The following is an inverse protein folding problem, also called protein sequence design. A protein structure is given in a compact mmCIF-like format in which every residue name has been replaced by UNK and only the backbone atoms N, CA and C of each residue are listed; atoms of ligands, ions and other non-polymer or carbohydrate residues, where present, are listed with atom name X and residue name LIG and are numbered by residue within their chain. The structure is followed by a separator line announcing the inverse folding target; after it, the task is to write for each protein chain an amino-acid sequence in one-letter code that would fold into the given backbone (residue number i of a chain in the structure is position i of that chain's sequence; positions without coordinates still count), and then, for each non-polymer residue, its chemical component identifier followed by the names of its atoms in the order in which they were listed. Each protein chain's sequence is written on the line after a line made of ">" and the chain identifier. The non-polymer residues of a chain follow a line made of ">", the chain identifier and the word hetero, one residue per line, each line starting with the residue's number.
data_IF_502783922039
#
_entry.id   IF_502783922039
#
_cell.length_a   1.000
_cell.length_b   1.000
_cell.length_c   1.000
_cell.angle_alpha   90.00
_cell.angle_beta   90.00
_cell.angle_gamma   90.00
#
_symmetry.space_group_name_H-M   'P 1'
#
loop_
_entity.id
_entity.type
_entity.pdbx_description
1 polymer ?
#
# COMPACT_ATOMS: atom_id res chain seq x y z
N UNK A 1 21.58 -3.46 -21.73
CA UNK A 1 20.28 -3.68 -21.09
C UNK A 1 19.95 -4.49 -19.97
N UNK A 2 19.85 -3.46 -19.33
CA UNK A 2 18.94 -3.80 -18.15
C UNK A 2 17.92 -4.41 -17.50
N UNK A 3 17.58 -5.30 -17.90
CA UNK A 3 16.50 -6.41 -17.21
C UNK A 3 16.59 -6.18 -15.50
N UNK A 4 15.48 -4.97 -15.61
CA UNK A 4 14.44 -4.56 -14.35
C UNK A 4 13.83 -6.15 -13.98
N UNK A 5 14.82 -7.07 -13.29
CA UNK A 5 13.82 -8.01 -12.20
C UNK A 5 12.70 -7.11 -11.85
N UNK A 6 11.63 -6.93 -12.30
CA UNK A 6 10.10 -6.83 -11.30
C UNK A 6 10.14 -7.66 -10.40
N UNK A 7 10.73 -8.07 -9.29
CA UNK A 7 10.16 -8.61 -8.56
C UNK A 7 8.53 -9.08 -8.11
N UNK A 8 7.86 -10.70 -8.17
CA UNK A 8 6.91 -11.03 -7.85
C UNK A 8 6.78 -10.74 -6.58
N UNK A 9 6.82 -9.00 -6.33
CA UNK A 9 6.55 -8.62 -4.90
C UNK A 9 4.58 -9.45 -4.85
N UNK A 10 4.51 -10.35 -4.18
CA UNK A 10 2.90 -10.48 -3.54
C UNK A 10 2.64 -9.87 -2.36
N UNK A 11 3.35 -7.87 -2.18
CA UNK A 11 2.77 -7.05 -1.46
C UNK A 11 1.13 -6.84 -2.23
N UNK A 12 0.27 -6.40 -1.41
CA UNK A 12 -0.93 -6.38 -1.78
C UNK A 12 -1.23 -4.26 -1.77
N UNK A 13 -1.41 -4.09 -3.32
CA UNK A 13 -1.17 -3.31 -3.76
C UNK A 13 -2.83 -2.52 -4.44
N UNK A 14 -2.73 -1.83 -3.96
CA UNK A 14 -3.87 -0.82 -4.45
C UNK A 14 -3.58 0.26 -4.99
N UNK A 15 -4.43 0.29 -5.98
CA UNK A 15 -4.63 2.02 -6.86
C UNK A 15 -5.19 3.19 -5.70
N UNK A 16 -4.21 4.71 -5.29
CA UNK A 16 -4.94 5.30 -4.87
C UNK A 16 -6.03 6.08 -5.87
N UNK A 17 -7.20 6.26 -5.19
CA UNK A 17 -8.22 7.35 -5.65
C UNK A 17 -8.22 8.80 -5.89
N UNK A 18 -6.54 9.02 -5.11
CA UNK A 18 -6.73 10.89 -5.05
C UNK A 18 -5.65 11.09 -6.28
N UNK A 19 -4.39 9.92 -6.62
CA UNK A 19 -3.29 10.63 -7.86
C UNK A 19 -3.42 9.26 -8.30
N UNK A 20 -4.32 7.99 -8.51
CA UNK A 20 -4.00 7.49 -9.42
C UNK A 20 -2.71 6.15 -9.24
N UNK A 21 -1.72 6.90 -8.45
CA UNK A 21 -0.45 6.05 -8.45
C UNK A 21 -0.99 4.59 -7.20
N UNK A 22 0.01 3.70 -7.73
CA UNK A 22 0.05 2.24 -6.74
C UNK A 22 0.48 2.86 -5.42
N UNK A 23 -0.17 2.49 -4.73
CA UNK A 23 -0.09 2.58 -3.37
C UNK A 23 0.38 0.93 -2.48
N UNK A 24 1.43 1.22 -1.68
CA UNK A 24 1.57 -0.42 -0.69
C UNK A 24 1.04 -0.18 0.64
N UNK A 25 0.65 -1.83 1.26
CA UNK A 25 0.30 -1.94 2.34
C UNK A 25 1.56 -1.31 3.61
N UNK A 26 0.86 -0.98 4.25
CA UNK A 26 1.69 -0.26 5.93
C UNK A 26 1.08 -0.56 6.79
N UNK A 27 1.91 -1.80 7.05
CA UNK A 27 0.98 -2.25 8.30
C UNK A 27 1.59 -1.76 9.95
N UNK A 28 2.10 -0.52 9.38
CA UNK A 28 2.45 0.08 10.70
C UNK A 28 1.77 1.61 10.93
N UNK A 29 0.86 1.48 9.93
CA UNK A 29 -0.10 2.84 9.86
C UNK A 29 -1.01 2.96 10.91
N UNK A 30 -1.80 1.88 12.24
CA UNK A 30 -2.08 1.62 12.85
C UNK A 30 -1.00 1.30 13.88
N UNK A 31 -0.93 1.79 14.86
CA UNK A 31 -0.08 1.09 16.07
C UNK A 31 -1.00 0.54 17.02
N UNK A 32 -2.73 0.27 16.83
CA UNK A 32 -3.10 -0.12 17.61
C UNK A 32 -4.12 -1.16 16.44
N UNK A 33 -3.51 -2.43 16.73
CA UNK A 33 -3.63 -3.22 15.94
C UNK A 33 -4.67 -3.98 16.89
N UNK A 34 -5.77 -3.43 17.34
CA UNK A 34 -7.17 -3.12 17.92
C UNK A 34 -8.31 -4.06 17.09
N UNK A 35 -7.87 -3.81 15.70
CA UNK A 35 -8.17 -4.25 14.34
C UNK A 35 -7.62 -4.83 13.49
N UNK A 36 -7.09 -5.99 13.04
CA UNK A 36 -6.46 -6.48 11.55
C UNK A 36 -7.14 -5.91 10.71
N UNK A 37 -6.70 -4.38 10.15
CA UNK A 37 -6.97 -3.63 9.65
C UNK A 37 -5.82 -2.85 9.05
N UNK A 38 -5.61 -3.65 7.37
CA UNK A 38 -4.23 -3.75 6.81
C UNK A 38 -4.86 -2.29 6.32
N UNK A 39 -3.67 -1.21 6.01
CA UNK A 39 -3.65 -0.09 5.97
C UNK A 39 -2.83 -0.19 4.57
N UNK A 40 -2.89 1.32 3.62
CA UNK A 40 -2.14 1.42 2.75
C UNK A 40 -1.79 2.72 2.52
N UNK A 41 -0.47 3.11 2.49
CA UNK A 41 -0.05 4.35 2.09
C UNK A 41 0.25 4.74 1.00
N UNK A 42 -0.23 5.91 -0.07
CA UNK A 42 0.75 6.09 -0.84
C UNK A 42 1.88 6.91 -0.94
N UNK A 43 2.87 6.54 -1.67
CA UNK A 43 4.40 7.14 -1.24
C UNK A 43 4.23 8.54 -2.25
N UNK A 44 3.15 8.80 -3.24
CA UNK A 44 3.46 9.42 -4.22
C UNK A 44 2.35 11.31 -3.53
N UNK A 45 1.46 11.09 -3.07
CA UNK A 45 0.67 11.67 -2.58
C UNK A 45 0.56 11.64 -1.10
N UNK A 46 0.41 10.85 0.09
CA UNK A 46 0.47 10.62 1.32
C UNK A 46 -0.76 9.88 1.52
N UNK A 47 -1.44 10.03 1.01
CA UNK A 47 -3.12 9.61 1.56
C UNK A 47 -2.79 8.03 1.91
N UNK A 48 -3.35 7.81 2.67
CA UNK A 48 -3.87 6.69 3.66
C UNK A 48 -5.40 6.21 2.82
N UNK A 49 -5.44 4.31 3.05
CA UNK A 49 -6.50 4.30 3.18
C UNK A 49 -6.27 2.54 4.60
N UNK A 50 -7.99 2.26 4.52
CA UNK A 50 -7.41 0.95 4.56
C UNK A 50 -8.56 0.15 4.13
N UNK A 51 -8.65 -1.14 3.85
CA UNK A 51 -9.34 -2.17 3.04
C UNK A 51 -9.85 -3.06 4.34
N UNK A 52 -10.66 -2.61 4.55
CA UNK A 52 -12.02 -3.62 5.35
C UNK A 52 -11.88 -4.55 4.56
N UNK A 53 -11.59 -6.11 4.77
CA UNK A 53 -11.80 -7.05 4.55
C UNK A 53 -13.44 -7.63 4.69
#
# INVERSE_FOLDING_TARGET
>A
MIKKNKQKENSKTIICPICGETMKENPYAYDNRQYDKIAYKCDFCGHKCSKIT
#
